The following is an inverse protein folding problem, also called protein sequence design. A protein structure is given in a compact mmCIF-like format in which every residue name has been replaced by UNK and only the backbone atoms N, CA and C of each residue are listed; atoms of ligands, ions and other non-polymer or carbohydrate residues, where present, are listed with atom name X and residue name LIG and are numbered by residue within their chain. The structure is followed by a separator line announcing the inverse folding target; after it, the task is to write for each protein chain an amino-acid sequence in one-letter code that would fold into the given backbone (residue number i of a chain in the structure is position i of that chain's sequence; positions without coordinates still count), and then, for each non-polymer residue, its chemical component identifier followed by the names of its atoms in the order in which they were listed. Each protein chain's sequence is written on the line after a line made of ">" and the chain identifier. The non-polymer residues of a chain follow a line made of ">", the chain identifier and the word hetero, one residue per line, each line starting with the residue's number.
data_IF_723824966971
#
_entry.id   IF_723824966971
#
_cell.length_a   1.000
_cell.length_b   1.000
_cell.length_c   1.000
_cell.angle_alpha   90.00
_cell.angle_beta   90.00
_cell.angle_gamma   90.00
#
_symmetry.space_group_name_H-M   'P 1'
#
loop_
_entity.id
_entity.type
_entity.pdbx_description
1 polymer ?
#
# COMPACT_ATOMS: atom_id res chain seq x y z
N UNK A 1 -4.42 -12.29 9.34
CA UNK A 1 -5.66 -11.56 8.42
C UNK A 1 -4.91 -12.76 6.98
N UNK A 2 -5.93 -13.59 6.87
CA UNK A 2 -5.16 -14.23 5.35
C UNK A 2 -5.26 -13.38 3.90
N UNK A 3 -4.70 -12.89 3.15
CA UNK A 3 -5.01 -12.36 2.03
C UNK A 3 -4.72 -13.76 0.86
N UNK A 4 -5.76 -13.59 0.06
CA UNK A 4 -5.55 -14.43 -1.03
C UNK A 4 -5.62 -13.46 -2.15
N UNK A 5 -4.65 -14.03 -2.94
CA UNK A 5 -4.15 -13.35 -4.27
C UNK A 5 -4.52 -14.42 -5.45
N UNK A 6 -5.38 -14.07 -6.36
CA UNK A 6 -6.11 -14.31 -7.30
C UNK A 6 -5.71 -13.76 -8.65
N UNK A 7 -5.12 -14.65 -9.55
CA UNK A 7 -4.75 -14.14 -11.13
C UNK A 7 -5.54 -14.35 -12.03
N UNK A 8 -6.88 -13.54 -12.80
CA UNK A 8 -7.50 -13.76 -14.14
C UNK A 8 -7.58 -13.06 -14.69
N UNK A 9 -6.56 -13.15 -16.43
CA UNK A 9 -6.56 -12.61 -17.24
C UNK A 9 -5.73 -11.03 -16.92
N UNK A 10 -4.49 -10.99 -16.41
CA UNK A 10 -4.09 -9.73 -16.32
C UNK A 10 -4.06 -9.04 -15.02
N UNK A 11 -5.20 -8.96 -14.36
CA UNK A 11 -5.71 -8.49 -13.27
C UNK A 11 -5.05 -8.88 -12.12
N UNK A 12 -4.22 -8.00 -10.91
CA UNK A 12 -4.54 -9.07 -9.67
C UNK A 12 -5.82 -8.64 -8.53
N UNK A 13 -5.98 -9.46 -7.82
CA UNK A 13 -7.23 -9.23 -6.92
C UNK A 13 -6.50 -9.53 -5.50
N UNK A 14 -6.66 -8.93 -4.82
CA UNK A 14 -6.35 -8.95 -3.46
C UNK A 14 -7.36 -8.59 -2.42
N UNK A 15 -7.60 -10.04 -1.43
CA UNK A 15 -9.19 -9.14 -0.58
C UNK A 15 -8.20 -9.15 0.64
N UNK A 16 -7.70 -8.45 0.84
CA UNK A 16 -7.69 -7.87 2.51
C UNK A 16 -8.56 -7.28 3.36
N UNK A 17 -8.77 -7.66 5.21
CA UNK A 17 -9.69 -7.15 5.22
C UNK A 17 -11.27 -7.22 5.22
N UNK A 18 -12.28 -8.07 4.30
CA UNK A 18 -13.22 -8.10 4.30
C UNK A 18 -13.70 -7.16 3.16
N UNK A 19 -13.17 -5.91 2.86
CA UNK A 19 -13.25 -5.13 1.15
C UNK A 19 -12.27 -5.85 0.52
N UNK A 20 -13.08 -6.02 -1.08
CA UNK A 20 -12.03 -6.15 -2.23
C UNK A 20 -11.54 -5.43 -2.35
N UNK A 21 -10.24 -5.39 -2.33
CA UNK A 21 -9.08 -4.47 -3.44
C UNK A 21 -9.14 -4.76 -4.79
N UNK A 22 -9.21 -3.85 -5.76
CA UNK A 22 -8.84 -4.24 -7.27
C UNK A 22 -7.70 -3.68 -7.24
N UNK A 23 -6.45 -4.44 -7.94
CA UNK A 23 -5.14 -3.75 -8.34
C UNK A 23 -5.44 -4.09 -10.00
N UNK A 24 -5.01 -2.90 -10.10
CA UNK A 24 -4.22 -2.96 -11.93
C UNK A 24 -3.23 -3.33 -11.98
N UNK A 25 -2.14 -4.38 -12.50
CA UNK A 25 -0.94 -4.20 -12.49
C UNK A 25 -0.58 -4.05 -14.06
N UNK A 26 0.88 -4.53 -13.84
CA UNK A 26 1.70 -4.66 -15.45
C UNK A 26 3.09 -5.39 -14.93
N UNK A 27 3.77 -6.28 -15.66
CA UNK A 27 5.02 -6.58 -15.36
C UNK A 27 5.80 -6.38 -16.13
N UNK A 28 6.98 -6.14 -15.76
CA UNK A 28 8.07 -5.17 -16.73
C UNK A 28 9.41 -6.09 -16.62
N UNK A 29 9.51 -6.65 -17.65
CA UNK A 29 10.46 -7.85 -17.61
C UNK A 29 10.39 -8.45 -16.92
N UNK A 30 10.83 -9.06 -15.62
CA UNK A 30 10.52 -10.00 -14.52
C UNK A 30 9.89 -9.02 -13.58
N UNK A 31 9.24 -8.14 -13.28
CA UNK A 31 8.96 -7.26 -11.78
C UNK A 31 7.35 -7.10 -11.97
N UNK A 32 6.67 -8.02 -11.42
CA UNK A 32 5.21 -6.86 -11.17
C UNK A 32 5.06 -5.42 -10.76
N UNK A 33 4.61 -4.81 -11.37
CA UNK A 33 4.51 -3.45 -11.02
C UNK A 33 2.72 -3.38 -10.78
N UNK A 34 2.72 -2.05 -10.24
CA UNK A 34 1.05 -1.89 -9.60
C UNK A 34 0.70 -0.32 -10.29
N UNK A 35 0.04 -0.22 -11.17
CA UNK A 35 -0.35 0.81 -11.82
C UNK A 35 -1.97 1.75 -11.36
N UNK A 36 -2.59 1.00 -10.26
CA UNK A 36 -3.67 1.57 -10.10
C UNK A 36 -4.54 0.90 -8.77
N UNK A 37 -4.73 0.89 -7.70
CA UNK A 37 -5.44 0.50 -6.65
C UNK A 37 -6.98 1.03 -6.31
N UNK A 38 -8.12 0.38 -6.43
CA UNK A 38 -9.50 0.64 -6.23
C UNK A 38 -10.09 1.92 -6.96
N UNK A 39 -9.05 2.29 -8.85
CA UNK A 39 -9.66 3.36 -9.32
C UNK A 39 -8.39 4.52 -9.39
N UNK A 40 -7.51 4.18 -8.44
CA UNK A 40 -6.25 5.49 -7.72
C UNK A 40 -5.03 5.57 -9.01
N UNK A 41 -4.72 5.92 -10.10
CA UNK A 41 -3.44 5.66 -10.45
C UNK A 41 -2.73 5.84 -10.12
N UNK A 42 -1.41 5.28 -10.30
CA UNK A 42 -0.15 5.70 -9.67
C UNK A 42 1.52 6.44 -10.64
N UNK A 43 1.77 7.35 -11.06
CA UNK A 43 2.33 8.16 -11.58
C UNK A 43 3.77 7.40 -12.35
N UNK A 44 4.44 6.47 -11.26
CA UNK A 44 5.43 6.04 -10.99
C UNK A 44 5.19 4.51 -10.77
N UNK A 45 5.36 3.16 -11.81
CA UNK A 45 5.63 1.68 -11.37
C UNK A 45 5.99 1.54 -10.31
N UNK A 46 5.01 1.12 -9.42
CA UNK A 46 5.22 0.47 -8.15
C UNK A 46 5.13 -1.00 -8.07
N UNK A 47 6.64 -1.68 -7.98
CA UNK A 47 7.09 -2.51 -8.16
C UNK A 47 6.49 -3.64 -6.37
N UNK A 48 5.71 -4.52 -7.40
CA UNK A 48 5.03 -5.57 -5.96
C UNK A 48 6.10 -6.84 -5.51
N UNK A 49 6.63 -5.93 -4.33
CA UNK A 49 7.88 -7.04 -3.87
C UNK A 49 8.12 -7.34 -2.36
N UNK A 50 8.28 -7.79 -1.49
CA UNK A 50 7.95 -7.95 -0.38
C UNK A 50 7.47 -7.08 0.80
N UNK A 51 7.52 -7.01 1.83
CA UNK A 51 6.02 -6.53 2.60
C UNK A 51 5.94 -5.03 2.14
N UNK A 52 4.76 -4.99 1.78
CA UNK A 52 3.60 -3.69 1.36
C UNK A 52 2.58 -2.98 2.26
N UNK A 53 3.18 -2.51 2.95
CA UNK A 53 1.82 -0.96 3.55
C UNK A 53 1.01 -0.30 2.54
N UNK A 54 -0.23 -0.90 2.48
CA UNK A 54 -0.53 -0.10 1.36
C UNK A 54 -1.93 0.93 2.61
N UNK A 55 -2.42 2.41 2.43
CA UNK A 55 -3.14 3.40 3.21
C UNK A 55 -3.77 4.30 2.63
N UNK A 56 -4.94 4.49 2.49
CA UNK A 56 -5.73 5.95 2.36
C UNK A 56 -5.36 6.89 2.96
N UNK A 57 -5.46 8.37 3.21
CA UNK A 57 -5.66 9.02 3.66
C UNK A 57 -6.18 10.56 2.54
N UNK A 58 -6.52 11.01 3.82
CA UNK A 58 -7.10 12.56 2.90
C UNK A 58 -5.29 13.10 2.53
N UNK A 59 -5.48 13.90 1.27
CA UNK A 59 -3.80 14.40 0.49
C UNK A 59 -3.71 15.75 0.97
N UNK A 60 -4.64 16.15 2.17
CA UNK A 60 -3.88 17.19 3.03
C UNK A 60 -3.25 17.14 3.81
N UNK A 61 -3.28 15.74 4.64
CA UNK A 61 -3.03 15.40 5.67
C UNK A 61 -1.12 15.20 6.11
N UNK A 62 -0.82 16.13 6.67
CA UNK A 62 0.42 16.79 6.83
C UNK A 62 1.04 15.51 8.19
N UNK A 63 0.38 15.01 8.96
CA UNK A 63 1.02 14.16 10.33
C UNK A 63 1.14 12.39 10.11
N UNK A 64 0.56 12.21 8.89
CA UNK A 64 0.57 10.68 8.54
C UNK A 64 1.75 10.23 8.53
N UNK A 65 2.85 10.91 7.55
CA UNK A 65 4.25 9.82 6.92
C UNK A 65 4.98 10.52 8.13
N UNK A 66 5.42 11.51 9.06
CA UNK A 66 6.27 11.57 10.54
C UNK A 66 5.56 10.01 11.45
N UNK A 67 3.98 10.01 11.87
CA UNK A 67 3.47 8.87 12.53
C UNK A 67 4.36 7.89 12.27
N UNK A 68 4.05 7.40 10.95
CA UNK A 68 4.65 5.98 10.21
C UNK A 68 6.17 6.19 10.61
N UNK A 69 6.89 6.64 9.95
CA UNK A 69 8.17 7.08 10.50
C UNK A 69 8.49 7.05 11.40
N UNK A 70 7.88 7.45 12.67
CA UNK A 70 7.95 7.01 14.68
C UNK A 70 8.00 6.16 14.72
N UNK A 71 6.69 4.97 14.29
CA UNK A 71 6.52 3.83 14.12
C UNK A 71 7.59 2.77 14.15
N UNK A 72 8.62 3.00 12.24
CA UNK A 72 9.18 2.35 12.02
C UNK A 72 10.54 2.43 12.47
N UNK A 73 10.80 3.87 13.55
CA UNK A 73 11.80 3.75 14.07
C UNK A 73 11.98 3.03 15.55
N UNK A 74 10.89 2.83 15.87
CA UNK A 74 10.53 2.14 17.56
C UNK A 74 10.40 0.71 17.43
N UNK A 75 10.23 -0.32 15.79
CA UNK A 75 9.78 -1.29 15.22
C UNK A 75 11.21 -1.72 14.42
N UNK A 76 12.63 -1.07 14.44
CA UNK A 76 13.70 -1.00 13.83
C UNK A 76 13.40 -1.43 12.08
N UNK A 77 12.67 -0.98 11.75
CA UNK A 77 11.80 -1.39 10.06
C UNK A 77 12.23 -0.40 9.19
N UNK A 78 12.91 -0.76 8.36
CA UNK A 78 13.41 0.47 7.51
C UNK A 78 12.36 0.65 6.47
N UNK A 79 12.07 1.52 5.85
CA UNK A 79 11.05 2.21 4.56
C UNK A 79 12.34 2.51 3.62
N UNK A 80 11.69 1.59 2.40
CA UNK A 80 12.45 1.10 1.16
C UNK A 80 11.99 2.25 0.23
N UNK A 81 10.67 2.28 0.03
CA UNK A 81 10.27 2.93 -0.90
C UNK A 81 9.14 3.67 -0.64
N UNK A 82 8.64 4.28 -1.27
CA UNK A 82 7.54 5.51 -0.91
C UNK A 82 6.95 6.04 -2.17
N UNK A 83 5.58 5.29 -2.62
CA UNK A 83 4.82 5.61 -3.89
C UNK A 83 3.72 6.44 -3.37
N UNK A 84 3.17 7.11 -4.39
CA UNK A 84 1.52 7.72 -4.27
C UNK A 84 1.29 7.84 -5.70
N UNK A 85 -0.35 7.33 -4.90
CA UNK A 85 -1.61 7.34 -6.60
C UNK A 85 -2.03 9.11 -6.65
N UNK A 86 -2.58 9.15 -7.77
CA UNK A 86 -3.39 10.85 -8.18
C UNK A 86 -3.99 10.75 -6.75
N UNK A 87 -4.31 11.89 -6.33
CA UNK A 87 -5.89 12.18 -5.36
C UNK A 87 -7.22 12.14 -6.15
N UNK A 88 -7.34 11.26 -5.74
CA UNK A 88 -9.05 11.37 -6.30
C UNK A 88 -9.86 11.74 -4.89
N UNK A 89 -11.00 12.01 -5.39
CA UNK A 89 -11.93 13.13 -4.09
C UNK A 89 -11.25 13.59 -2.87
N UNK A 90 -10.11 13.84 -2.85
CA UNK A 90 -9.44 14.72 -2.12
C UNK A 90 -8.29 13.60 -1.32
N UNK A 91 -8.88 12.09 -1.53
CA UNK A 91 -7.98 11.04 -0.97
C UNK A 91 -6.56 10.71 -2.29
N UNK A 92 -5.84 10.15 -1.12
CA UNK A 92 -4.53 9.77 -1.68
C UNK A 92 -3.96 8.21 -1.30
N UNK A 93 -3.96 6.80 -1.91
CA UNK A 93 -3.07 5.68 -2.01
C UNK A 93 -1.86 5.92 -1.78
N UNK A 94 -0.75 5.97 -0.63
CA UNK A 94 0.17 5.47 -0.46
C UNK A 94 0.86 4.23 -0.27
N UNK A 95 1.67 3.72 -1.07
CA UNK A 95 2.47 2.53 -0.92
C UNK A 95 3.51 2.42 -0.78
N UNK A 96 4.42 1.76 0.32
CA UNK A 96 5.32 1.61 1.21
C UNK A 96 5.81 0.42 1.30
N UNK A 97 6.81 0.03 0.68
CA UNK A 97 7.64 -1.07 0.63
C UNK A 97 8.41 -0.88 2.35
N UNK A 98 8.59 -2.03 3.01
CA UNK A 98 9.43 -2.60 4.39
C UNK A 98 9.84 -2.96 4.30
N UNK A 99 11.47 -3.15 4.92
CA UNK A 99 12.19 -4.28 5.11
C UNK A 99 11.67 -4.89 5.89
N UNK A 100 10.38 -5.28 6.63
CA UNK A 100 9.93 -6.44 7.47
C UNK A 100 8.45 -6.04 7.46
N UNK A 101 7.49 -7.00 7.90
CA UNK A 101 5.90 -6.73 8.04
C UNK A 101 5.71 -6.01 9.51
N UNK A 102 5.01 -5.04 9.62
CA UNK A 102 4.60 -4.55 10.74
C UNK A 102 3.54 -5.28 11.38
N UNK A 103 3.62 -5.63 12.53
CA UNK A 103 2.87 -6.58 13.45
C UNK A 103 1.77 -6.05 13.72
N UNK A 104 1.70 -4.62 13.86
CA UNK A 104 0.34 -4.21 14.77
C UNK A 104 0.11 -2.81 13.91
N UNK A 105 -1.26 -2.54 12.91
CA UNK A 105 -1.13 -1.62 12.58
C UNK A 105 -2.51 -0.60 13.37
N UNK A 106 -2.63 -1.14 14.38
CA UNK A 106 -3.66 0.08 15.25
C UNK A 106 -2.93 1.07 15.49
N UNK A 107 -1.68 1.93 15.51
CA UNK A 107 -1.23 2.91 15.92
C UNK A 107 -1.36 3.66 14.54
N UNK A 108 -2.05 3.22 13.30
CA UNK A 108 -1.81 3.91 12.26
C UNK A 108 -3.64 4.11 12.32
N UNK A 109 -4.20 3.50 12.41
CA UNK A 109 -6.08 3.73 12.22
C UNK A 109 -6.01 5.07 12.40
N UNK A 110 -6.29 5.54 13.60
CA UNK A 110 -7.12 6.68 13.82
C UNK A 110 -7.01 7.91 12.87
N UNK A 111 -5.62 7.77 12.12
CA UNK A 111 -4.78 9.06 11.05
C UNK A 111 -5.36 8.57 9.41
N UNK A 112 -5.71 7.32 9.26
CA UNK A 112 -5.69 6.94 7.97
C UNK A 112 -7.31 6.57 7.83
N UNK A 113 -7.83 6.54 6.63
CA UNK A 113 -8.98 6.45 5.99
C UNK A 113 -9.03 4.37 5.64
N UNK A 114 -7.96 3.98 5.53
CA UNK A 114 -7.55 2.97 5.13
C UNK A 114 -6.47 1.96 4.99
N UNK A 115 -5.91 0.77 6.06
CA UNK A 115 -4.79 0.38 5.97
C UNK A 115 -4.51 -0.71 6.20
N UNK A 116 -4.27 -1.81 4.91
CA UNK A 116 -3.84 -2.90 5.43
C UNK A 116 -2.05 -3.13 4.57
N UNK A 117 -1.87 -4.33 4.88
CA UNK A 117 -0.44 -4.62 4.49
C UNK A 117 -0.58 -6.34 3.55
N UNK A 118 0.44 -6.47 2.91
CA UNK A 118 0.62 -7.55 1.85
C UNK A 118 1.82 -7.69 1.69
N UNK A 119 2.31 -9.44 1.94
CA UNK A 119 3.49 -9.86 1.43
C UNK A 119 3.68 -10.51 0.33
N UNK A 120 4.29 -10.23 -0.66
CA UNK A 120 4.07 -11.10 -2.01
C UNK A 120 5.77 -11.29 -2.35
#
# INVERSE_FOLDING_TARGET
>A
VQCSVSVSSGDLQLTATNTPHMLVGSVQGTIPCLLELNGATFKQLVPLSGPLLFYKSKSSSVSVLPTIIDLLGKTKIELLCYHRSNTESGEEWTVLSLSSALQNLQELKPHLTEVFQVIL
#
